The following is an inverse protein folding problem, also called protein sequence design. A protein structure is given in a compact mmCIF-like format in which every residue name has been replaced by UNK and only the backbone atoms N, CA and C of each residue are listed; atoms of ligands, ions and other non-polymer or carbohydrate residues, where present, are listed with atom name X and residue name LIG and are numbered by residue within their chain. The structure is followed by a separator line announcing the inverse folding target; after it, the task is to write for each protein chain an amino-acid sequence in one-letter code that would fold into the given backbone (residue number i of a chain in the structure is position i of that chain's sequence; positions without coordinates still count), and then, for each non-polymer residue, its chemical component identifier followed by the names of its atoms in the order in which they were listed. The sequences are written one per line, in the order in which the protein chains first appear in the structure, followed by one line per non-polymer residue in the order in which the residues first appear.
data_IF_615077667407
#
_entry.id   IF_615077667407
#
_cell.length_a   1.000
_cell.length_b   1.000
_cell.length_c   1.000
_cell.angle_alpha   90.00
_cell.angle_beta   90.00
_cell.angle_gamma   90.00
#
_symmetry.space_group_name_H-M   'P 1'
#
loop_
_entity.id
_entity.type
_entity.pdbx_description
1 polymer ?
#
# COMPACT_ATOMS: atom_id res chain seq x y z
N UNK A 1 3.69 -2.62 -18.09
CA UNK A 1 4.14 -2.68 -16.64
C UNK A 1 3.50 -3.61 -16.02
N UNK A 2 4.78 -4.39 -15.19
CA UNK A 2 4.37 -4.80 -13.65
C UNK A 2 3.16 -3.98 -12.64
N UNK A 3 2.77 -4.83 -12.38
CA UNK A 3 1.63 -4.18 -11.46
C UNK A 3 1.89 -4.75 -9.64
N UNK A 4 2.33 -3.69 -9.12
CA UNK A 4 2.72 -4.12 -7.50
C UNK A 4 1.56 -3.36 -6.58
N UNK A 5 0.92 -4.19 -5.40
CA UNK A 5 -0.07 -3.46 -4.46
C UNK A 5 1.25 -3.65 -3.77
N UNK A 6 1.59 -2.14 -2.93
CA UNK A 6 1.90 -1.50 -1.71
C UNK A 6 1.28 -1.48 -0.50
N UNK A 7 1.30 -2.18 0.50
CA UNK A 7 0.65 -2.11 1.45
C UNK A 7 1.23 -1.52 2.87
N UNK A 8 0.90 -0.43 3.66
CA UNK A 8 1.57 -0.06 4.70
C UNK A 8 0.12 0.49 5.77
N UNK A 9 0.04 0.00 6.81
CA UNK A 9 -1.39 0.24 7.50
C UNK A 9 -0.69 1.21 9.09
N UNK A 10 0.63 1.24 9.62
CA UNK A 10 1.10 1.14 10.92
C UNK A 10 2.01 2.69 11.30
N UNK A 11 2.75 2.28 10.73
CA UNK A 11 4.47 3.15 11.32
C UNK A 11 4.78 3.95 10.43
N UNK A 12 5.42 3.49 8.72
CA UNK A 12 6.64 3.83 8.44
C UNK A 12 5.96 4.74 7.06
N UNK A 13 5.16 6.17 7.71
CA UNK A 13 4.39 6.87 6.70
C UNK A 13 5.87 7.75 5.91
N UNK A 14 7.03 7.50 6.06
CA UNK A 14 7.98 8.18 5.80
C UNK A 14 8.46 7.15 4.57
N UNK A 15 8.79 6.13 5.02
CA UNK A 15 9.17 4.67 4.25
C UNK A 15 8.34 4.60 3.18
N UNK A 16 6.90 4.80 2.84
CA UNK A 16 5.65 4.83 2.45
C UNK A 16 5.72 5.84 1.12
N UNK A 17 6.25 7.02 1.77
CA UNK A 17 6.43 8.54 0.58
C UNK A 17 7.95 8.49 0.06
N UNK A 18 8.87 7.90 0.77
CA UNK A 18 10.17 7.59 -0.53
C UNK A 18 10.06 6.75 -1.39
N UNK A 19 9.05 5.28 -0.89
CA UNK A 19 8.58 4.19 -2.29
C UNK A 19 7.83 5.14 -2.82
N UNK A 20 6.63 5.71 -3.04
CA UNK A 20 6.14 6.40 -3.40
C UNK A 20 6.64 7.39 -4.63
N UNK A 21 7.95 8.10 -4.08
CA UNK A 21 8.46 9.22 -4.92
C UNK A 21 9.30 8.05 -6.05
N UNK A 22 10.36 7.23 -5.09
CA UNK A 22 10.85 6.17 -5.94
C UNK A 22 10.32 5.61 -7.38
N UNK A 23 9.23 5.53 -7.02
CA UNK A 23 8.07 4.85 -7.72
C UNK A 23 7.34 5.38 -9.20
N UNK A 24 7.33 7.13 -9.02
CA UNK A 24 6.26 7.95 -9.63
C UNK A 24 6.53 7.64 -11.13
N UNK A 25 7.74 7.89 -11.65
CA UNK A 25 8.12 8.08 -12.68
C UNK A 25 8.61 6.77 -13.89
N UNK A 26 8.53 5.29 -13.12
CA UNK A 26 8.50 4.49 -13.73
C UNK A 26 8.00 3.58 -14.63
N UNK A 27 8.75 3.20 -15.88
CA UNK A 27 8.10 3.08 -16.96
C UNK A 27 7.64 1.37 -16.88
N UNK A 28 8.62 0.41 -15.53
CA UNK A 28 7.89 -0.76 -15.84
C UNK A 28 7.29 -1.03 -14.83
N UNK A 29 6.93 -0.12 -13.53
CA UNK A 29 6.07 -0.85 -12.91
C UNK A 29 5.06 0.21 -12.85
N UNK A 30 4.03 0.02 -12.24
CA UNK A 30 2.74 0.51 -12.08
C UNK A 30 2.00 0.24 -10.56
N UNK A 31 1.88 1.19 -9.54
CA UNK A 31 2.04 0.82 -8.05
C UNK A 31 0.53 1.04 -7.71
N UNK A 32 0.23 0.41 -7.38
CA UNK A 32 -1.42 0.44 -6.35
C UNK A 32 -1.07 0.85 -4.98
N UNK A 33 -1.31 1.98 -3.99
CA UNK A 33 -0.86 2.21 -2.71
C UNK A 33 -2.46 1.65 -1.85
N UNK A 34 -2.14 0.86 -0.60
CA UNK A 34 -3.00 0.88 0.42
C UNK A 34 -2.40 1.69 1.65
N UNK A 35 -3.50 2.91 2.29
CA UNK A 35 -2.87 2.91 3.25
C UNK A 35 -3.59 2.93 4.28
N UNK A 36 -3.68 2.92 5.38
CA UNK A 36 -4.65 3.44 6.39
C UNK A 36 -4.61 4.74 6.77
N UNK A 37 -5.77 5.42 7.15
CA UNK A 37 -5.94 6.53 7.65
C UNK A 37 -4.92 7.89 7.78
N UNK A 38 -3.81 7.01 9.01
CA UNK A 38 -3.02 7.11 9.86
C UNK A 38 -1.61 7.67 8.86
N UNK A 39 -1.75 6.72 7.86
CA UNK A 39 -0.33 6.63 6.78
C UNK A 39 -0.51 8.01 5.76
N UNK A 40 -2.14 7.83 5.29
CA UNK A 40 -2.66 9.04 4.60
C UNK A 40 -2.55 10.61 5.23
N UNK A 41 -2.90 10.79 6.22
CA UNK A 41 -3.04 12.09 6.90
C UNK A 41 -1.37 12.54 7.17
N UNK A 42 -0.10 11.68 7.04
CA UNK A 42 1.22 11.76 7.62
C UNK A 42 1.91 11.75 5.73
N UNK A 43 1.06 11.20 5.05
CA UNK A 43 1.87 11.80 4.00
C UNK A 43 1.24 12.69 2.85
N UNK A 44 -0.51 12.80 2.90
CA UNK A 44 -0.91 14.22 2.22
C UNK A 44 -0.88 14.46 0.97
N UNK A 45 -0.54 13.17 0.60
CA UNK A 45 -0.98 13.03 -1.01
C UNK A 45 -1.86 12.47 -1.49
N UNK A 46 -2.77 13.00 -2.24
CA UNK A 46 -3.90 12.04 -3.45
C UNK A 46 -3.66 11.78 -4.75
N UNK A 47 -3.83 10.54 -4.95
CA UNK A 47 -3.52 9.70 -6.46
C UNK A 47 -4.52 9.07 -6.43
N UNK A 48 -5.00 8.68 -7.80
CA UNK A 48 -5.94 7.76 -8.32
C UNK A 48 -5.45 6.25 -7.73
N UNK A 49 -4.28 6.11 -7.75
CA UNK A 49 -3.12 4.56 -7.12
C UNK A 49 -3.40 4.72 -5.96
N UNK A 50 -3.95 5.44 -4.80
CA UNK A 50 -4.01 5.76 -3.50
C UNK A 50 -4.96 4.81 -3.20
N UNK A 51 -5.44 3.88 -2.04
CA UNK A 51 -6.64 3.79 -1.89
C UNK A 51 -6.50 3.18 0.08
N UNK A 52 -7.63 4.05 0.30
CA UNK A 52 -7.90 3.91 2.11
C UNK A 52 -7.94 2.55 2.35
N UNK A 53 -7.22 1.58 2.83
CA UNK A 53 -7.86 0.33 3.54
C UNK A 53 -7.50 0.63 5.24
N UNK A 54 -8.28 -0.70 5.74
CA UNK A 54 -7.73 -1.35 7.09
C UNK A 54 -7.89 -2.61 6.58
N UNK A 55 -7.18 -3.30 7.80
CA UNK A 55 -6.47 -4.47 8.49
C UNK A 55 -7.72 -5.96 7.34
N UNK A 56 -9.14 -5.54 8.32
CA UNK A 56 -10.33 -6.53 7.52
C UNK A 56 -10.74 -6.60 6.00
N UNK A 57 -10.06 -5.27 5.44
CA UNK A 57 -10.90 -4.97 4.37
C UNK A 57 -9.74 -4.75 2.75
N UNK A 58 -8.38 -4.97 3.29
CA UNK A 58 -7.18 -5.05 2.42
C UNK A 58 -7.51 -6.13 1.22
N UNK A 59 -7.64 -7.60 2.12
CA UNK A 59 -7.65 -8.96 1.39
C UNK A 59 -8.61 -8.93 0.32
N UNK A 60 -9.65 -8.04 0.55
CA UNK A 60 -11.01 -7.93 -0.62
C UNK A 60 -10.44 -7.06 -1.52
N UNK A 61 -10.26 -5.62 -1.06
CA UNK A 61 -9.51 -4.94 -2.03
C UNK A 61 -8.39 -5.62 -3.09
N UNK A 62 -7.40 -6.10 -2.97
CA UNK A 62 -6.54 -6.72 -3.35
C UNK A 62 -7.07 -7.99 -3.99
N UNK A 63 -7.86 -8.49 -3.79
CA UNK A 63 -8.85 -9.93 -4.69
C UNK A 63 -9.58 -8.98 -5.99
N UNK A 64 -9.91 -7.87 -5.95
CA UNK A 64 -10.43 -7.32 -6.57
C UNK A 64 -9.46 -6.62 -8.28
N UNK A 65 -8.19 -6.92 -7.93
CA UNK A 65 -7.57 -6.40 -9.19
C UNK A 65 -5.91 -7.77 -9.33
N UNK A 66 -5.18 -7.92 -10.59
CA UNK A 66 -3.96 -8.67 -10.55
C UNK A 66 -3.27 -8.08 -10.44
N UNK A 67 -2.22 -8.45 -9.21
CA UNK A 67 -1.12 -8.24 -9.56
C UNK A 67 0.05 -9.01 -9.14
N UNK A 68 1.12 -8.48 -10.06
CA UNK A 68 2.53 -9.44 -9.79
C UNK A 68 3.37 -9.24 -8.82
N UNK A 69 3.00 -8.57 -7.64
CA UNK A 69 3.39 -8.20 -6.64
C UNK A 69 2.86 -7.75 -5.22
N UNK A 70 2.95 -8.35 -4.04
CA UNK A 70 2.11 -7.27 -3.19
C UNK A 70 3.41 -7.21 -1.96
N UNK A 71 3.61 -6.40 -1.74
CA UNK A 71 4.33 -5.63 -0.86
C UNK A 71 3.88 -5.04 0.24
N UNK A 72 4.00 -5.36 1.63
CA UNK A 72 3.82 -5.12 3.08
C UNK A 72 4.81 -4.63 3.99
N UNK A 73 4.64 -3.16 3.56
CA UNK A 73 5.57 -2.34 4.61
C UNK A 73 5.57 -2.74 5.39
N UNK A 74 4.57 -3.03 6.28
CA UNK A 74 4.94 -3.49 8.07
C UNK A 74 3.93 -4.91 8.50
N UNK A 75 4.91 -5.77 8.26
CA UNK A 75 4.25 -6.68 8.99
C UNK A 75 4.70 -6.37 10.57
N UNK A 76 3.87 -5.70 11.43
CA UNK A 76 3.28 -5.61 12.94
C UNK A 76 2.78 -7.28 13.01
N UNK A 77 3.06 -7.78 13.94
CA UNK A 77 2.97 -9.20 13.98
C UNK A 77 2.19 -10.00 14.47
N UNK A 78 0.64 -9.47 13.63
CA UNK A 78 -0.47 -9.38 13.77
C UNK A 78 -1.05 -9.17 12.27
N UNK A 79 -0.47 -9.37 11.46
CA UNK A 79 -1.04 -9.10 10.02
C UNK A 79 -1.71 -10.53 9.31
N UNK A 80 -1.52 -11.30 10.17
CA UNK A 80 -2.85 -12.19 10.20
C UNK A 80 -3.46 -12.35 11.95
N UNK A 81 -4.45 -11.64 12.32
CA UNK A 81 -5.09 -12.20 13.34
C UNK A 81 -5.03 -13.49 13.23
N UNK A 82 -4.58 -14.11 14.74
CA UNK A 82 -4.68 -15.80 14.73
C UNK A 82 -6.04 -15.61 15.64
N UNK A 83 -6.57 -16.76 14.56
CA UNK A 83 -8.45 -16.95 15.36
C UNK A 83 -8.02 -17.82 16.72
#
# INVERSE_FOLDING_TARGET
MKRIAYIELDTHAEIAANFMELMDDSEEFFVDYYFSEKILKNIGKHQSNIFLTESSEVLNQLKSKNYDLVIIGTVHRYFNIFE
#
